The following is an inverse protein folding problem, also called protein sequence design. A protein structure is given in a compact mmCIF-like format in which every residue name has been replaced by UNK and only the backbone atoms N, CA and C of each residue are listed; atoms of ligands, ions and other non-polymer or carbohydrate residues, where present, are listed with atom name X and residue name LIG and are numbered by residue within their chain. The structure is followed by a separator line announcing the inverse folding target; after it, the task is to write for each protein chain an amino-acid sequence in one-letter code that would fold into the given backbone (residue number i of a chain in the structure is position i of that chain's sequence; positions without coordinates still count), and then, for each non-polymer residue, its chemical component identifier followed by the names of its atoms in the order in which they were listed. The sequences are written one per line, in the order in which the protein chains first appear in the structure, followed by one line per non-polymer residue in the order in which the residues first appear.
data_IF_658512758218
#
_entry.id   IF_658512758218
#
_cell.length_a   1.000
_cell.length_b   1.000
_cell.length_c   1.000
_cell.angle_alpha   90.00
_cell.angle_beta   90.00
_cell.angle_gamma   90.00
#
_symmetry.space_group_name_H-M   'P 1'
#
loop_
_entity.id
_entity.type
_entity.pdbx_description
1 polymer ?
#
# COMPACT_ATOMS: atom_id res chain seq x y z
N UNK A 1 13.78 8.09 9.03
CA UNK A 1 12.96 8.93 10.29
C UNK A 1 12.09 7.52 10.84
N UNK A 2 12.24 7.30 12.13
CA UNK A 2 11.08 6.24 12.56
C UNK A 2 10.09 7.13 13.49
N UNK A 3 8.32 7.44 12.85
CA UNK A 3 7.84 8.06 13.64
C UNK A 3 6.41 7.38 13.09
N UNK A 4 5.45 7.29 13.97
CA UNK A 4 4.27 6.23 13.03
C UNK A 4 3.72 7.16 12.27
N UNK A 5 2.90 8.73 12.04
CA UNK A 5 3.08 9.53 11.11
C UNK A 5 3.22 10.87 11.57
N UNK A 6 4.69 11.34 11.02
CA UNK A 6 5.23 12.42 11.22
C UNK A 6 4.26 13.76 10.37
N UNK A 7 3.19 13.11 10.04
CA UNK A 7 1.86 14.37 9.19
C UNK A 7 0.98 14.54 10.55
N UNK A 8 0.53 14.28 11.39
CA UNK A 8 -0.44 13.94 12.68
C UNK A 8 0.27 15.27 13.72
N UNK A 9 1.13 15.70 13.40
CA UNK A 9 1.86 16.86 14.71
C UNK A 9 2.40 18.13 13.77
N UNK A 10 2.32 19.37 14.61
CA UNK A 10 2.87 20.15 14.29
C UNK A 10 4.12 20.16 14.26
N UNK A 11 4.66 19.65 15.39
CA UNK A 11 6.33 19.57 15.38
C UNK A 11 6.97 18.56 13.84
N UNK A 12 6.22 17.50 13.67
CA UNK A 12 6.35 16.56 12.41
C UNK A 12 7.08 17.63 11.20
N UNK A 13 5.61 18.38 11.30
CA UNK A 13 5.24 19.29 9.96
C UNK A 13 6.85 19.97 9.96
N UNK A 14 6.94 20.70 10.42
CA UNK A 14 8.35 21.65 11.31
C UNK A 14 9.85 21.02 11.06
N UNK A 15 9.59 19.48 11.30
CA UNK A 15 11.11 18.82 11.31
C UNK A 15 11.22 18.66 9.39
N UNK A 16 9.58 18.46 8.71
CA UNK A 16 9.76 18.38 7.21
C UNK A 16 10.54 19.37 6.74
N UNK A 17 9.56 20.34 7.01
CA UNK A 17 10.30 21.94 6.64
C UNK A 17 11.95 21.79 6.48
N UNK A 18 12.40 21.91 8.04
CA UNK A 18 14.16 21.79 8.34
C UNK A 18 14.34 20.82 7.60
N UNK A 19 14.10 19.67 6.69
CA UNK A 19 15.09 18.81 6.17
C UNK A 19 14.41 19.23 4.39
N UNK A 20 13.61 20.17 4.07
CA UNK A 20 13.90 20.56 3.43
C UNK A 20 14.58 21.85 2.83
N UNK A 21 14.56 23.01 4.17
CA UNK A 21 15.72 23.47 4.38
C UNK A 21 17.04 23.74 4.01
N UNK A 22 17.18 22.18 4.79
CA UNK A 22 18.83 21.48 4.56
C UNK A 22 18.96 20.90 3.96
N UNK A 23 17.88 20.51 2.84
CA UNK A 23 18.11 19.55 1.57
C UNK A 23 18.42 18.29 1.57
N UNK A 24 18.01 18.02 2.90
CA UNK A 24 18.51 16.38 3.52
C UNK A 24 17.61 15.78 2.58
N UNK A 25 18.51 14.48 2.07
CA UNK A 25 17.81 13.22 1.87
C UNK A 25 17.31 12.43 2.55
N UNK A 26 16.04 12.29 2.58
CA UNK A 26 15.25 11.39 3.77
C UNK A 26 15.01 10.12 3.08
N UNK A 27 14.47 9.29 4.11
CA UNK A 27 13.38 7.96 4.02
C UNK A 27 12.59 8.15 5.22
N UNK A 28 11.22 8.25 5.12
CA UNK A 28 9.77 8.18 6.35
C UNK A 28 9.82 6.47 6.04
N UNK A 29 10.44 5.47 7.12
CA UNK A 29 10.14 4.25 6.99
C UNK A 29 8.51 3.84 7.60
N UNK A 30 8.15 4.86 7.76
CA UNK A 30 6.78 4.67 8.02
C UNK A 30 6.03 4.90 7.02
N UNK A 31 4.83 4.54 6.97
CA UNK A 31 3.69 5.09 6.06
C UNK A 31 3.01 6.46 6.74
N UNK A 32 2.86 7.39 5.48
CA UNK A 32 1.94 8.39 5.73
C UNK A 32 0.55 8.29 5.86
N UNK A 33 -0.13 9.36 6.44
CA UNK A 33 -1.71 9.18 6.31
C UNK A 33 -1.62 9.94 5.62
N UNK A 34 -2.81 9.57 4.06
CA UNK A 34 -2.95 10.35 3.21
C UNK A 34 -4.30 10.94 3.69
N UNK A 35 -4.85 11.10 4.49
CA UNK A 35 -5.96 11.93 5.30
C UNK A 35 -5.48 13.43 5.67
N UNK A 36 -4.65 13.55 5.79
CA UNK A 36 -3.70 14.47 6.57
C UNK A 36 -2.87 15.45 5.55
N UNK A 37 -2.71 14.62 4.54
CA UNK A 37 -2.12 15.36 2.71
C UNK A 37 -3.39 16.64 2.62
N UNK A 38 -2.99 17.92 3.34
CA UNK A 38 -2.95 19.27 2.80
C UNK A 38 -2.75 19.96 1.59
N UNK A 39 -2.76 20.60 0.67
CA UNK A 39 -2.40 21.37 -0.38
C UNK A 39 -0.96 21.77 0.08
N UNK A 40 -0.76 22.33 1.13
CA UNK A 40 0.59 23.02 1.93
C UNK A 40 1.92 21.48 1.95
N UNK A 41 0.98 20.95 2.47
CA UNK A 41 1.81 19.96 2.82
C UNK A 41 2.10 19.03 1.82
N UNK A 42 1.32 18.85 0.68
CA UNK A 42 1.49 18.07 -0.62
C UNK A 42 2.88 19.15 -1.11
N UNK A 43 2.50 20.26 -1.16
CA UNK A 43 3.87 21.33 -1.72
C UNK A 43 5.16 20.87 -0.89
N UNK A 44 4.99 21.08 0.08
CA UNK A 44 6.13 20.61 1.06
C UNK A 44 7.12 19.18 0.99
N UNK A 45 5.69 18.32 0.80
CA UNK A 45 6.26 16.65 0.58
C UNK A 45 7.05 16.62 -0.94
N UNK A 46 6.41 17.31 -1.53
CA UNK A 46 6.79 17.41 -3.07
C UNK A 46 8.13 18.29 -3.31
N UNK A 47 8.93 18.69 -2.28
CA UNK A 47 9.98 19.40 -1.66
C UNK A 47 11.46 18.45 -1.25
N UNK A 48 10.48 17.35 -0.89
CA UNK A 48 11.43 16.37 -0.02
C UNK A 48 12.29 15.83 -1.06
N UNK A 49 13.93 15.85 -0.69
CA UNK A 49 14.72 15.04 -1.86
C UNK A 49 14.51 13.35 -0.78
N UNK A 50 13.76 12.93 -1.54
CA UNK A 50 13.56 11.29 -1.06
C UNK A 50 14.66 10.27 -1.40
N UNK A 51 14.99 9.72 -0.39
CA UNK A 51 16.04 8.70 -0.88
C UNK A 51 15.06 7.45 -1.80
N UNK A 52 14.12 7.22 -1.46
CA UNK A 52 13.44 6.27 -1.95
C UNK A 52 12.20 6.71 -3.08
N UNK A 53 10.98 6.36 -1.90
CA UNK A 53 9.38 6.71 -2.75
C UNK A 53 8.74 7.35 -0.77
N UNK A 54 7.80 8.07 -1.43
CA UNK A 54 6.72 8.17 -0.35
C UNK A 54 5.90 6.98 0.05
N UNK A 55 5.66 6.75 0.91
CA UNK A 55 4.63 5.81 1.66
C UNK A 55 3.63 6.09 1.82
N UNK A 56 2.63 5.45 2.15
CA UNK A 56 1.14 5.32 2.70
C UNK A 56 0.54 4.31 3.09
N UNK A 57 -0.30 4.45 3.70
CA UNK A 57 -0.80 3.25 4.55
C UNK A 57 -2.13 2.84 3.36
N UNK A 58 -2.66 1.55 2.86
CA UNK A 58 -3.90 1.37 2.47
C UNK A 58 -4.12 0.25 2.85
N UNK A 59 -5.25 0.41 4.22
CA UNK A 59 -5.23 -0.82 4.61
C UNK A 59 -6.65 -0.94 4.68
N UNK A 60 -7.61 0.00 4.02
CA UNK A 60 -9.39 -0.30 3.79
C UNK A 60 -9.55 0.72 2.34
N UNK A 61 -10.98 0.22 1.64
CA UNK A 61 -11.40 0.40 0.30
C UNK A 61 -11.25 2.24 0.30
N UNK A 62 -11.65 2.30 2.04
CA UNK A 62 -12.03 4.24 1.31
C UNK A 62 -10.63 4.35 1.64
N UNK A 63 -9.59 3.64 1.93
CA UNK A 63 -8.19 5.24 1.91
C UNK A 63 -7.90 4.93 0.48
N UNK A 64 -8.19 4.19 -0.43
CA UNK A 64 -8.05 4.47 -1.54
C UNK A 64 -8.10 5.78 -2.37
N UNK A 65 -9.44 6.40 -2.00
CA UNK A 65 -9.57 7.66 -3.08
C UNK A 65 -8.99 9.11 -1.87
N UNK A 66 -8.35 8.77 -0.83
CA UNK A 66 -7.42 9.46 0.36
C UNK A 66 -6.27 9.31 0.06
N UNK A 67 -5.10 7.96 -1.00
CA UNK A 67 -4.16 8.53 -1.36
C UNK A 67 -4.24 8.58 -2.76
N UNK A 68 -4.74 8.88 -3.52
CA UNK A 68 -5.05 9.04 -4.96
C UNK A 68 -5.11 10.76 -5.20
N UNK A 69 -6.33 11.47 -3.86
CA UNK A 69 -6.21 12.47 -4.20
C UNK A 69 -5.23 12.96 -3.60
N UNK A 70 -3.91 12.80 -2.71
CA UNK A 70 -3.05 12.82 -2.10
C UNK A 70 -1.99 12.67 -2.82
N UNK A 71 -2.03 12.00 -3.22
CA UNK A 71 -0.79 11.53 -4.93
C UNK A 71 -0.95 12.69 -5.79
N UNK A 72 -2.58 12.65 -6.21
CA UNK A 72 -2.61 14.20 -7.07
C UNK A 72 -2.02 15.20 -6.68
N UNK A 73 -2.26 15.90 -5.63
CA UNK A 73 -2.24 17.35 -4.66
C UNK A 73 -0.13 16.98 -4.82
N UNK A 74 0.16 15.92 -4.49
CA UNK A 74 1.76 15.78 -4.52
C UNK A 74 2.41 15.88 -6.04
N UNK A 75 1.70 15.38 -6.76
CA UNK A 75 2.34 15.18 -8.18
C UNK A 75 2.28 16.73 -9.00
N UNK A 76 0.72 17.15 -8.46
CA UNK A 76 0.72 18.76 -9.61
C UNK A 76 2.05 19.51 -8.44
N UNK A 77 2.41 19.64 -7.45
CA UNK A 77 3.95 20.05 -6.94
C UNK A 77 5.28 19.48 -7.98
N UNK A 78 4.80 18.77 -8.54
CA UNK A 78 6.38 18.33 -9.18
C UNK A 78 6.52 17.44 -9.37
N UNK A 79 6.21 16.36 -8.00
CA UNK A 79 6.73 14.99 -7.87
C UNK A 79 6.76 14.31 -9.03
N UNK A 80 7.37 13.25 -9.44
CA UNK A 80 7.69 12.42 -10.37
C UNK A 80 8.39 10.79 -9.40
N UNK A 81 8.69 10.80 -8.33
CA UNK A 81 8.87 9.36 -7.55
C UNK A 81 8.00 8.66 -7.92
N UNK A 82 8.42 7.26 -7.02
CA UNK A 82 7.85 6.42 -7.00
C UNK A 82 6.65 6.34 -5.71
N UNK A 83 5.76 5.75 -5.58
CA UNK A 83 4.78 5.47 -4.11
C UNK A 83 4.30 4.37 -3.77
N UNK A 84 5.04 3.95 -2.70
CA UNK A 84 4.02 3.00 -2.21
C UNK A 84 3.75 2.69 -0.83
N UNK A 85 2.72 1.54 -0.59
CA UNK A 85 1.77 1.10 -0.22
C UNK A 85 1.39 0.29 0.96
N UNK A 86 1.83 0.63 2.17
CA UNK A 86 1.40 -0.71 3.07
C UNK A 86 0.05 -1.23 2.97
N UNK A 87 -0.34 -2.69 2.70
CA UNK A 87 -1.53 -2.94 3.27
C UNK A 87 -1.95 -4.13 3.92
N UNK A 88 -2.49 -3.65 4.64
CA UNK A 88 -2.83 -5.00 5.66
C UNK A 88 -3.87 -5.92 4.58
N UNK A 89 -3.86 -7.31 4.64
CA UNK A 89 -4.83 -8.10 4.34
C UNK A 89 -5.80 -8.91 5.55
N UNK A 90 -7.08 -8.14 5.54
CA UNK A 90 -8.10 -8.46 6.39
C UNK A 90 -8.59 -10.32 5.73
N UNK A 91 -10.51 -10.03 6.37
CA UNK A 91 -10.31 -11.08 6.05
C UNK A 91 -11.68 -11.30 5.00
N UNK A 92 -11.62 -10.47 4.15
CA UNK A 92 -12.53 -10.21 2.71
C UNK A 92 -11.19 -10.64 1.60
N UNK A 93 -11.19 -11.54 0.59
CA UNK A 93 -10.15 -11.92 -0.13
C UNK A 93 -10.48 -10.60 -1.27
N UNK A 94 -12.06 -10.65 -1.83
CA UNK A 94 -11.87 -9.66 -2.91
C UNK A 94 -11.50 -8.44 -2.97
N UNK A 95 -12.01 -8.17 -1.64
CA UNK A 95 -11.62 -6.71 -1.04
C UNK A 95 -10.46 -6.50 -0.97
N UNK A 96 -9.24 -7.26 -0.60
CA UNK A 96 -7.89 -7.33 -0.25
C UNK A 96 -7.66 -7.39 -1.73
N UNK A 97 -7.98 -8.56 -2.51
CA UNK A 97 -7.51 -8.47 -4.02
C UNK A 97 -8.11 -7.08 -5.17
N UNK A 98 -9.26 -6.45 -4.98
CA UNK A 98 -9.09 -5.37 -5.59
C UNK A 98 -8.33 -4.43 -5.27
N UNK A 99 -7.99 -3.88 -4.21
CA UNK A 99 -7.48 -3.00 -3.74
C UNK A 99 -6.03 -2.86 -4.01
N UNK A 100 -5.72 -3.84 -3.93
CA UNK A 100 -4.05 -4.23 -4.27
C UNK A 100 -3.81 -4.09 -5.91
N UNK A 101 -5.07 -4.20 -6.99
CA UNK A 101 -5.30 -4.72 -8.09
C UNK A 101 -5.47 -3.55 -9.13
N UNK A 102 -6.04 -2.58 -7.74
CA UNK A 102 -6.62 -1.11 -7.85
C UNK A 102 -5.00 -0.24 -8.66
N UNK A 103 -4.34 -0.51 -7.87
CA UNK A 103 -2.79 0.37 -7.64
C UNK A 103 -1.74 -0.37 -8.75
N UNK A 104 -1.94 -1.73 -9.48
CA UNK A 104 -1.40 -2.29 -10.38
C UNK A 104 -1.31 -1.58 -11.68
N UNK A 105 -2.62 -1.63 -11.67
CA UNK A 105 -3.25 -0.89 -13.22
C UNK A 105 -3.17 0.40 -12.99
N UNK A 106 -2.23 1.13 -12.09
CA UNK A 106 -2.62 2.80 -12.30
C UNK A 106 -0.40 2.79 -12.48
N UNK A 107 0.04 1.73 -12.52
CA UNK A 107 1.07 1.94 -13.42
C UNK A 107 2.36 1.12 -12.64
N UNK A 108 3.66 1.28 -13.29
CA UNK A 108 5.50 1.13 -12.51
C UNK A 108 5.42 1.33 -11.58
N UNK A 109 5.01 3.11 -11.00
CA UNK A 109 5.61 4.33 -10.34
C UNK A 109 4.48 3.51 -8.76
N UNK A 110 3.82 2.38 -8.84
CA UNK A 110 2.96 2.30 -7.68
C UNK A 110 3.30 0.67 -7.18
N UNK A 111 4.26 0.89 -5.70
CA UNK A 111 4.52 -0.58 -5.01
C UNK A 111 3.57 -0.79 -4.28
N UNK A 112 3.74 -2.17 -3.86
CA UNK A 112 3.19 -2.43 -2.53
C UNK A 112 3.85 -3.50 -1.58
N UNK A 113 3.61 -3.38 -0.63
CA UNK A 113 3.55 -4.46 0.34
C UNK A 113 2.85 -5.01 1.02
N UNK A 114 1.88 -6.19 0.86
CA UNK A 114 1.48 -7.18 1.43
C UNK A 114 1.23 -7.31 2.77
N UNK A 115 0.49 -7.30 3.82
CA UNK A 115 1.17 -8.34 5.28
C UNK A 115 -0.41 -8.61 5.61
N UNK A 116 -0.74 -10.14 5.64
CA UNK A 116 -1.62 -10.59 6.12
C UNK A 116 -1.78 -9.88 7.59
N UNK A 117 -3.34 -9.58 8.21
CA UNK A 117 -3.70 -9.52 9.29
C UNK A 117 -3.12 -10.45 10.55
N UNK A 118 -2.46 -10.05 11.42
CA UNK A 118 -2.09 -10.67 12.83
C UNK A 118 -2.67 -10.00 14.07
N UNK A 119 -3.91 -11.30 14.76
CA UNK A 119 -3.91 -10.32 16.07
C UNK A 119 -3.12 -10.77 16.82
N UNK A 120 -2.84 -10.09 17.87
CA UNK A 120 -1.56 -9.58 18.58
C UNK A 120 -2.38 -10.34 20.00
N UNK A 121 -3.66 -10.44 20.44
CA UNK A 121 -4.24 -11.37 21.89
C UNK A 121 -4.52 -12.88 21.28
N UNK A 122 -4.42 -13.16 19.61
CA UNK A 122 -4.37 -14.77 19.23
C UNK A 122 -3.05 -14.84 18.56
N UNK A 123 -1.92 -14.81 18.97
CA UNK A 123 -0.58 -15.84 18.82
C UNK A 123 -0.78 -16.28 18.06
N UNK A 124 -1.77 -17.41 18.02
CA UNK A 124 -1.94 -18.99 17.16
C UNK A 124 -2.70 -18.51 16.33
N UNK A 125 -3.58 -17.84 15.69
CA UNK A 125 -4.06 -17.51 14.76
C UNK A 125 -3.60 -18.21 13.49
N UNK A 126 -4.38 -19.03 12.39
CA UNK A 126 -4.13 -19.45 11.66
C UNK A 126 -4.28 -18.66 10.36
N UNK A 127 -2.93 -18.19 9.49
CA UNK A 127 -2.79 -17.19 8.54
C UNK A 127 -3.73 -17.68 7.40
N UNK A 128 -5.11 -17.73 6.35
CA UNK A 128 -5.50 -18.09 5.49
C UNK A 128 -4.58 -18.43 4.43
N UNK A 129 -4.65 -18.90 3.31
CA UNK A 129 -4.10 -19.54 2.71
C UNK A 129 -3.85 -18.60 1.71
N UNK A 130 -4.88 -17.78 1.06
CA UNK A 130 -4.92 -16.97 0.53
C UNK A 130 -4.09 -15.65 0.46
N UNK A 131 -4.00 -15.32 1.84
CA UNK A 131 -3.20 -14.10 1.98
C UNK A 131 -2.01 -13.71 2.19
N UNK A 132 -1.69 -15.64 2.37
CA UNK A 132 -0.17 -15.73 1.78
C UNK A 132 0.10 -15.64 0.69
N UNK A 133 -0.79 -16.07 -0.14
CA UNK A 133 -0.36 -16.38 -1.86
C UNK A 133 -0.45 -14.69 -2.62
N UNK A 134 -1.67 -14.23 -2.10
CA UNK A 134 -1.66 -12.82 -2.39
C UNK A 134 -0.24 -11.85 -1.97
N UNK A 135 0.06 -12.08 -0.57
CA UNK A 135 1.68 -11.66 -0.14
C UNK A 135 2.33 -11.79 -1.17
N UNK A 136 2.73 -13.36 -1.31
CA UNK A 136 3.43 -13.23 -1.78
C UNK A 136 3.95 -12.92 -3.41
N UNK A 137 2.77 -13.16 -4.20
CA UNK A 137 2.74 -12.22 -5.51
C UNK A 137 3.01 -10.99 -5.53
N UNK A 138 2.52 -10.33 -4.83
CA UNK A 138 2.44 -8.68 -4.49
C UNK A 138 3.74 -8.13 -3.99
N UNK A 139 4.65 -8.86 -2.90
CA UNK A 139 5.58 -8.42 -2.24
C UNK A 139 7.15 -8.80 -3.38
N UNK A 140 6.81 -9.39 -4.54
CA UNK A 140 7.85 -10.02 -5.29
C UNK A 140 7.54 -9.42 -6.63
N UNK A 141 8.35 -8.04 -7.25
CA UNK A 141 8.28 -7.12 -8.19
C UNK A 141 8.33 -7.86 -9.09
N UNK A 142 8.76 -9.12 -9.50
CA UNK A 142 8.87 -9.98 -10.97
C UNK A 142 7.58 -10.46 -10.98
N UNK A 143 6.72 -11.05 -9.72
CA UNK A 143 5.15 -11.80 -10.23
C UNK A 143 4.53 -10.76 -10.33
N UNK A 144 4.55 -9.59 -9.49
CA UNK A 144 3.49 -8.76 -9.36
C UNK A 144 3.26 -7.83 -11.10
N UNK A 145 4.36 -8.15 -11.71
CA UNK A 145 4.58 -6.54 -13.00
C UNK A 145 4.77 -7.88 -13.97
N UNK A 146 4.74 -9.45 -13.87
CA UNK A 146 4.98 -10.05 -14.84
C UNK A 146 3.77 -11.17 -15.35
N UNK A 147 2.86 -11.47 -14.23
CA UNK A 147 1.80 -12.31 -14.08
C UNK A 147 0.67 -11.58 -13.42
N UNK A 148 -1.10 -11.98 -13.98
CA UNK A 148 -1.94 -11.78 -13.17
C UNK A 148 -2.09 -12.61 -11.69
N UNK A 149 -2.94 -12.39 -11.24
CA UNK A 149 -2.91 -13.14 -9.81
C UNK A 149 -3.30 -14.43 -9.93
N UNK A 150 -4.42 -14.51 -10.68
CA UNK A 150 -5.31 -15.52 -11.06
C UNK A 150 -4.35 -16.78 -12.17
N UNK A 151 -3.15 -16.21 -12.63
CA UNK A 151 -2.16 -16.55 -13.45
C UNK A 151 -1.16 -17.69 -12.78
N UNK A 152 -0.99 -16.84 -11.29
CA UNK A 152 -0.01 -17.09 -10.51
C UNK A 152 -0.36 -18.19 -9.65
N UNK A 153 1.23 -18.99 -10.27
CA UNK A 153 1.18 -20.41 -9.31
C UNK A 153 2.46 -20.49 -7.97
N UNK A 154 1.80 -20.11 -6.84
CA UNK A 154 2.56 -20.40 -5.69
C UNK A 154 3.28 -21.68 -5.24
N UNK A 155 2.19 -22.71 -5.99
CA UNK A 155 3.06 -23.76 -5.70
C UNK A 155 2.42 -24.36 -6.69
N UNK A 156 2.92 -25.95 -6.94
CA UNK A 156 2.97 -26.96 -7.90
C UNK A 156 1.64 -27.24 -8.43
N UNK A 157 0.88 -26.84 -9.53
CA UNK A 157 -0.29 -27.23 -9.77
C UNK A 157 -1.61 -26.48 -8.87
N UNK A 158 -1.19 -25.66 -8.38
CA UNK A 158 -2.32 -24.72 -8.12
C UNK A 158 -2.09 -23.25 -8.48
N UNK A 159 -3.39 -22.19 -8.96
CA UNK A 159 -3.26 -21.36 -9.80
C UNK A 159 -4.22 -20.52 -8.42
N UNK A 160 -3.90 -19.45 -8.69
CA UNK A 160 -4.93 -18.45 -7.70
C UNK A 160 -5.95 -18.23 -8.04
N UNK A 161 -6.13 -18.34 -9.34
CA UNK A 161 -8.00 -18.30 -10.11
C UNK A 161 -8.76 -19.16 -9.35
N UNK A 162 -7.91 -20.18 -8.61
CA UNK A 162 -8.90 -21.33 -7.50
C UNK A 162 -9.80 -19.80 -6.77
N UNK A 163 -8.97 -19.13 -5.91
CA UNK A 163 -9.84 -18.39 -5.05
C UNK A 163 -11.02 -17.65 -5.69
N UNK A 164 -11.29 -17.24 -6.55
CA UNK A 164 -12.33 -16.57 -6.75
C UNK A 164 -13.69 -17.56 -7.19
N UNK A 165 -13.38 -18.84 -7.46
CA UNK A 165 -14.35 -19.87 -7.97
C UNK A 165 -14.57 -20.71 -6.74
N UNK A 166 -14.02 -20.83 -5.42
CA UNK A 166 -14.12 -21.58 -4.11
C UNK A 166 -15.20 -20.66 -3.29
N UNK A 167 -15.31 -18.84 -3.29
CA UNK A 167 -16.16 -18.47 -2.84
C UNK A 167 -17.60 -18.06 -3.39
N UNK A 168 -17.72 -18.18 -4.55
CA UNK A 168 -19.05 -18.85 -5.30
C UNK A 168 -20.17 -19.44 -4.84
N UNK A 169 -19.25 -20.89 -3.92
CA UNK A 169 -19.84 -22.23 -3.44
C UNK A 169 -20.27 -21.86 -2.17
N UNK A 170 -20.14 -20.90 -1.63
CA UNK A 170 -20.36 -20.57 -0.63
C UNK A 170 -21.36 -19.60 -0.16
N UNK A 171 -22.51 -19.35 -1.10
CA UNK A 171 -23.56 -18.79 -1.22
C UNK A 171 -24.78 -19.60 -1.36
N UNK A 172 -25.20 -20.14 -0.08
CA UNK A 172 -26.26 -20.65 0.24
C UNK A 172 -27.89 -20.18 -0.64
N UNK A 173 -28.20 -20.46 -1.88
CA UNK A 173 -29.86 -20.12 -2.22
C UNK A 173 -29.41 -18.99 -3.11
N UNK A 174 -29.03 -19.25 -4.49
CA UNK A 174 -29.99 -18.79 -5.41
C UNK A 174 -30.36 -19.94 -6.72
#
# INVERSE_FOLDING_TARGET
LMDNNILASDYGILQIEKIVRLGLKVDFNQALDARLVTDDIAKLLAKVKWIKRIRFGCDTPGQIEECERSISLIDKYGYRGEYFFYCILLDDFKESFNRVNHWKNKGCRFIHYCQPFRDIKNPKQTIPQWQRDLSHWVDRKVYFRSCEFEDFEPRIGFKCKQYFYERQKEIPGM
#
